data_IF_279486957991
#
_entry.id   IF_279486957991
#
_cell.length_a   1.000
_cell.length_b   1.000
_cell.length_c   1.000
_cell.angle_alpha   90.00
_cell.angle_beta   90.00
_cell.angle_gamma   90.00
#
_symmetry.space_group_name_H-M   'P 1'
#
loop_
_entity.id
_entity.type
_entity.pdbx_description
1 polymer ?
#
# COMPACT_ATOMS: atom_id res chain seq x y z
N UNK A 1 7.91 5.83 -23.60
CA UNK A 1 6.32 5.39 -22.59
C UNK A 1 5.95 3.87 -22.91
N UNK A 2 6.58 3.20 -22.01
CA UNK A 2 5.49 1.62 -22.24
C UNK A 2 4.29 2.19 -21.45
N UNK A 3 2.83 1.23 -22.01
CA UNK A 3 1.82 1.31 -21.41
C UNK A 3 1.96 0.75 -20.30
N UNK A 4 1.71 0.76 -18.91
CA UNK A 4 1.67 0.39 -17.63
C UNK A 4 0.51 -1.27 -18.11
N UNK A 5 0.50 -2.04 -17.64
CA UNK A 5 -0.08 -3.27 -18.26
C UNK A 5 -1.01 -3.62 -16.72
N UNK A 6 -2.30 -3.06 -16.48
CA UNK A 6 -3.33 -2.62 -15.37
C UNK A 6 -3.59 -3.46 -14.89
N UNK A 7 -3.40 -4.71 -15.69
CA UNK A 7 -4.34 -6.35 -15.37
C UNK A 7 -3.45 -6.92 -14.79
N UNK A 8 -2.15 -7.07 -15.48
CA UNK A 8 -1.02 -7.87 -14.35
C UNK A 8 -0.80 -7.49 -13.16
N UNK A 9 -0.01 -5.69 -13.17
CA UNK A 9 -0.78 -5.01 -12.19
C UNK A 9 -1.70 -5.70 -11.35
N UNK A 10 -2.34 -5.67 -11.08
CA UNK A 10 -3.83 -6.01 -10.04
C UNK A 10 -3.24 -7.63 -10.13
N UNK A 11 -3.21 -8.15 -11.13
CA UNK A 11 -2.71 -10.00 -10.76
C UNK A 11 -1.85 -9.55 -9.77
N UNK A 12 -0.60 -9.19 -10.17
CA UNK A 12 0.30 -9.41 -8.87
C UNK A 12 -0.09 -8.63 -7.35
N UNK A 13 -0.39 -7.33 -7.41
CA UNK A 13 -1.43 -7.31 -5.66
C UNK A 13 -2.07 -8.18 -5.43
N UNK A 14 -3.24 -8.36 -6.14
CA UNK A 14 -4.24 -9.89 -5.28
C UNK A 14 -3.55 -10.92 -5.14
N UNK A 15 -2.35 -11.40 -6.06
CA UNK A 15 -1.49 -12.30 -5.11
C UNK A 15 -0.69 -11.91 -4.12
N UNK A 16 -0.41 -11.00 -3.72
CA UNK A 16 0.55 -10.16 -2.53
C UNK A 16 -0.26 -10.79 -1.67
N UNK A 17 -2.00 -9.80 -1.49
CA UNK A 17 -3.27 -10.19 -1.00
C UNK A 17 -2.73 -11.63 -0.37
N UNK A 18 -3.37 -12.48 -1.33
CA UNK A 18 -3.67 -13.81 -1.34
C UNK A 18 -2.40 -14.65 -0.41
N UNK A 19 -1.80 -14.11 -0.09
CA UNK A 19 0.09 -14.64 0.19
C UNK A 19 0.35 -14.31 1.38
N UNK A 20 -0.72 -13.67 1.99
CA UNK A 20 -0.67 -13.43 3.45
C UNK A 20 -0.35 -14.32 4.33
N UNK A 21 1.04 -14.51 5.41
CA UNK A 21 0.25 -15.39 5.87
C UNK A 21 0.17 -15.56 7.92
N UNK A 22 -1.65 -14.57 8.05
CA UNK A 22 -1.68 -13.84 9.13
C UNK A 22 -0.86 -14.55 10.54
N UNK A 23 -0.31 -15.42 10.83
CA UNK A 23 0.34 -16.10 11.92
C UNK A 23 1.45 -15.05 11.90
N UNK A 24 2.08 -15.06 10.40
CA UNK A 24 3.76 -14.38 10.83
C UNK A 24 3.22 -12.69 10.45
N UNK A 25 2.38 -12.24 9.24
CA UNK A 25 2.78 -11.17 9.27
C UNK A 25 0.88 -10.48 10.28
N UNK A 26 1.15 -10.53 11.28
CA UNK A 26 0.35 -10.29 11.98
C UNK A 26 -0.28 -8.84 12.45
N UNK A 27 0.60 -7.84 12.32
CA UNK A 27 0.02 -6.80 11.99
C UNK A 27 -0.21 -5.73 10.55
N UNK A 28 -0.79 -4.81 11.05
CA UNK A 28 -0.97 -4.00 9.61
C UNK A 28 -0.30 -3.52 8.62
N UNK A 29 1.03 -2.81 9.36
CA UNK A 29 2.65 -2.82 9.01
C UNK A 29 2.80 -3.69 8.42
N UNK A 30 3.12 -4.94 9.28
CA UNK A 30 4.03 -5.74 8.41
C UNK A 30 3.63 -6.55 7.59
N UNK A 31 2.12 -6.61 7.40
CA UNK A 31 1.40 -7.42 6.10
C UNK A 31 1.64 -6.50 4.93
N UNK A 32 1.83 -5.01 5.22
CA UNK A 32 1.70 -4.10 4.09
C UNK A 32 3.24 -4.03 3.62
N UNK A 33 4.14 -4.09 4.67
CA UNK A 33 5.35 -4.09 4.01
C UNK A 33 5.94 -6.07 3.32
N UNK A 34 4.91 -6.96 3.95
CA UNK A 34 5.33 -7.84 2.93
C UNK A 34 4.62 -7.55 1.10
N UNK A 35 3.61 -7.27 1.26
CA UNK A 35 2.82 -7.03 -0.32
C UNK A 35 3.63 -6.23 -0.98
N UNK A 36 4.46 -4.81 -0.53
CA UNK A 36 5.27 -4.14 -1.09
C UNK A 36 6.43 -4.93 -1.43
N UNK A 37 6.96 -5.50 -0.53
CA UNK A 37 8.14 -6.34 -0.84
C UNK A 37 8.22 -7.57 -2.21
N UNK A 38 6.90 -8.04 -1.54
CA UNK A 38 6.48 -8.93 -2.93
C UNK A 38 6.33 -8.64 -4.47
N UNK A 39 5.70 -7.29 -4.23
CA UNK A 39 5.82 -6.23 -5.65
C UNK A 39 6.81 -6.28 -6.45
N UNK A 40 8.12 -5.61 -5.23
CA UNK A 40 9.25 -5.10 -5.71
C UNK A 40 10.11 -6.44 -6.08
N UNK A 41 9.70 -7.85 -5.57
CA UNK A 41 10.39 -8.91 -6.10
C UNK A 41 9.90 -9.57 -7.16
N UNK A 42 8.49 -9.25 -7.73
CA UNK A 42 7.78 -9.47 -8.82
C UNK A 42 8.96 -9.34 -10.24
N UNK A 43 9.51 -10.60 -10.97
CA UNK A 43 10.10 -10.29 -12.49
C UNK A 43 9.16 -9.83 -13.39
N UNK A 44 8.00 -10.27 -13.31
CA UNK A 44 7.03 -10.16 -14.48
C UNK A 44 6.37 -8.35 -14.65
N UNK A 45 6.88 -7.71 -13.51
CA UNK A 45 6.27 -5.96 -13.23
C UNK A 45 7.58 -4.93 -13.95
N UNK A 46 7.41 -4.59 -14.84
CA UNK A 46 8.64 -3.36 -15.09
C UNK A 46 8.77 -2.27 -13.83
N UNK A 47 10.12 -1.50 -13.74
CA UNK A 47 10.07 -0.43 -12.97
C UNK A 47 8.85 0.69 -12.41
N UNK A 48 8.18 0.92 -13.63
CA UNK A 48 6.73 1.76 -14.02
C UNK A 48 6.11 1.04 -13.02
N UNK A 49 5.81 -0.07 -13.81
CA UNK A 49 4.65 -1.11 -13.34
C UNK A 49 4.94 -1.41 -11.97
N UNK A 50 6.05 -1.72 -11.55
CA UNK A 50 6.05 -1.49 -9.87
C UNK A 50 5.78 -0.15 -9.27
N UNK A 51 6.01 0.89 -9.30
CA UNK A 51 5.95 2.38 -8.84
C UNK A 51 4.36 2.24 -8.77
N UNK A 52 3.69 1.92 -9.67
CA UNK A 52 2.52 2.18 -9.97
C UNK A 52 1.65 0.93 -9.40
N UNK A 53 1.96 0.34 -8.72
CA UNK A 53 1.25 -1.11 -7.97
C UNK A 53 1.87 -0.70 -6.68
N UNK A 54 2.72 -0.19 -6.31
CA UNK A 54 3.35 0.54 -4.73
C UNK A 54 2.27 1.54 -4.55
N UNK A 55 2.00 2.29 -5.36
CA UNK A 55 0.93 3.46 -5.76
C UNK A 55 -0.50 3.28 -4.93
N UNK A 56 -0.79 2.35 -5.78
CA UNK A 56 -2.36 1.35 -5.23
C UNK A 56 -2.18 0.90 -3.75
N UNK A 57 -1.14 0.46 -4.03
CA UNK A 57 -0.93 -0.66 -2.22
C UNK A 57 -1.12 0.27 -1.29
N UNK A 58 -0.70 2.00 -1.38
CA UNK A 58 -0.49 2.75 -0.61
C UNK A 58 -1.67 3.60 -0.10
N UNK A 59 -2.37 3.67 -1.48
CA UNK A 59 -4.02 3.90 -0.97
C UNK A 59 -4.86 3.04 -0.07
N UNK A 60 -4.52 1.85 -0.54
CA UNK A 60 -5.16 0.79 0.31
C UNK A 60 -4.92 0.99 1.72
N UNK A 61 -3.76 1.00 1.81
CA UNK A 61 -3.22 0.89 3.07
C UNK A 61 -3.69 2.05 4.31
N UNK A 62 -3.66 3.39 3.26
CA UNK A 62 -4.06 4.65 4.46
C UNK A 62 -5.87 4.34 4.41
N UNK A 63 -6.29 3.83 3.08
CA UNK A 63 -7.84 2.88 3.89
C UNK A 63 -8.02 1.99 5.03
N UNK A 64 -7.02 1.26 4.89
CA UNK A 64 -7.11 0.22 6.10
C UNK A 64 -6.49 1.04 7.44
N UNK A 65 -5.79 2.02 7.58
CA UNK A 65 -5.33 2.87 8.57
C UNK A 65 -6.56 3.44 9.24
N UNK A 66 -7.23 4.34 8.37
CA UNK A 66 -8.22 5.05 8.61
C UNK A 66 -9.51 4.06 9.24
N UNK A 67 -10.00 2.71 8.60
CA UNK A 67 -10.76 1.82 8.89
C UNK A 67 -10.58 1.08 9.96
N UNK A 68 -9.51 0.51 10.64
CA UNK A 68 -9.10 0.15 11.80
C UNK A 68 -9.05 1.21 12.65
N UNK A 69 -8.36 2.32 12.42
CA UNK A 69 -8.12 3.37 13.27
C UNK A 69 -6.34 3.12 14.21
N UNK A 70 -5.86 2.58 13.06
CA UNK A 70 -4.41 2.04 13.49
C UNK A 70 -2.91 2.48 12.68
N UNK A 71 -2.59 2.34 13.93
CA UNK A 71 -1.22 2.91 12.76
C UNK A 71 -0.44 4.47 13.69
N UNK A 72 0.27 4.56 12.73
CA UNK A 72 1.38 6.12 13.28
C UNK A 72 0.33 7.24 12.62
N UNK A 73 0.12 7.98 13.88
CA UNK A 73 -0.36 9.45 13.23
C UNK A 73 0.54 10.11 13.15
N UNK A 74 0.50 11.23 12.14
CA UNK A 74 1.07 12.35 12.04
C UNK A 74 0.48 13.62 11.96
N UNK A 75 1.19 14.96 12.11
CA UNK A 75 0.78 16.34 12.24
C UNK A 75 0.77 16.54 10.39
N UNK A 76 -0.97 17.05 10.16
CA UNK A 76 -0.97 17.82 8.34
C UNK A 76 -0.22 18.76 8.49
N UNK A 77 0.54 19.05 7.77
CA UNK A 77 0.97 20.78 7.66
C UNK A 77 0.04 21.86 7.31
N UNK A 78 -1.17 21.11 6.43
CA UNK A 78 -1.76 22.40 5.97
C UNK A 78 -3.09 22.92 7.27
N UNK A 79 -3.71 21.47 7.96
CA UNK A 79 -4.74 21.54 8.79
C UNK A 79 -4.17 22.13 10.74
N UNK A 80 -3.32 21.43 10.62
CA UNK A 80 -2.40 21.00 11.97
C UNK A 80 -3.13 20.21 12.70
N UNK A 81 -4.00 19.27 12.26
CA UNK A 81 -4.41 17.93 12.75
C UNK A 81 -3.63 16.80 13.38
N UNK A 82 -4.27 16.17 13.84
CA UNK A 82 -3.40 14.94 13.57
C UNK A 82 -4.08 14.08 13.17
N UNK A 83 -3.40 13.22 12.18
CA UNK A 83 -4.34 12.33 10.66
C UNK A 83 -3.28 11.03 10.78
N UNK A 84 -4.09 10.20 10.29
CA UNK A 84 -3.70 8.70 10.24
C UNK A 84 -3.12 8.46 8.69
N UNK A 85 -3.85 8.94 7.68
CA UNK A 85 -3.22 8.68 6.04
C UNK A 85 -1.78 9.50 5.87
N UNK A 86 -0.97 8.47 5.04
CA UNK A 86 0.51 8.95 5.20
C UNK A 86 0.33 9.82 3.51
N UNK A 87 -0.78 9.18 2.24
CA UNK A 87 -0.84 10.07 0.94
C UNK A 87 -1.52 11.52 1.09
N UNK A 88 -2.56 11.50 2.23
CA UNK A 88 -3.71 12.59 2.48
C UNK A 88 -3.53 12.52 3.90
N UNK A 89 -4.54 13.97 3.90
CA UNK A 89 -5.00 14.16 5.23
C UNK A 89 -6.37 13.78 4.94
N UNK A 90 -7.17 12.91 5.99
CA UNK A 90 -8.65 12.71 6.10
C UNK A 90 -9.23 13.62 6.38
N UNK A 91 -8.67 15.03 7.25
CA UNK A 91 -9.77 16.21 7.52
C UNK A 91 -9.94 17.30 6.61
N UNK A 92 -8.98 16.86 5.06
CA UNK A 92 -8.49 18.12 4.47
C UNK A 92 -9.19 17.85 2.97
#
# INVERSE_FOLDING_TARGET
MTSIRKELVNIVINKAYALIDYNIQNTLDEQFEFRKNFILADKSLTKEEKSYAIKVLNKGFDHYKLLLNEGTKRICENCHDECLATLFCEHC
#
